data_IF_730849064342
#
_entry.id   IF_730849064342
#
_cell.length_a   1.000
_cell.length_b   1.000
_cell.length_c   1.000
_cell.angle_alpha   90.00
_cell.angle_beta   90.00
_cell.angle_gamma   90.00
#
_symmetry.space_group_name_H-M   'P 1'
#
loop_
_entity.id
_entity.type
_entity.pdbx_description
1 polymer ?
#
# COMPACT_ATOMS: atom_id res chain seq x y z
N UNK A 1 0.65 6.38 -9.35
CA UNK A 1 1.38 5.46 -8.25
C UNK A 1 0.92 6.07 -6.87
N UNK A 2 -0.33 5.21 -6.53
CA UNK A 2 -1.64 5.75 -5.45
C UNK A 2 -0.92 5.90 -4.37
N UNK A 3 0.30 5.19 -3.80
CA UNK A 3 0.55 5.57 -2.59
C UNK A 3 1.61 6.59 -2.56
N UNK A 4 2.15 7.17 -3.45
CA UNK A 4 3.40 8.63 -3.95
C UNK A 4 1.93 9.64 -3.92
N UNK A 5 0.85 9.35 -4.52
CA UNK A 5 0.14 10.63 -4.50
C UNK A 5 -0.46 11.04 -2.58
N UNK A 6 -0.71 9.90 -1.99
CA UNK A 6 -1.52 9.52 -0.48
C UNK A 6 -0.34 10.20 0.43
N UNK A 7 0.92 10.19 -0.31
CA UNK A 7 2.15 10.55 0.55
C UNK A 7 2.14 12.21 0.56
N UNK A 8 2.67 12.48 -1.16
CA UNK A 8 2.66 13.81 -1.32
C UNK A 8 0.92 14.77 -0.87
N UNK A 9 -0.01 14.12 -0.77
CA UNK A 9 -1.32 14.84 -0.11
C UNK A 9 -1.40 15.40 1.29
N UNK A 10 -0.51 13.75 2.02
CA UNK A 10 -0.09 14.18 3.62
C UNK A 10 0.84 15.03 3.87
N UNK A 11 1.69 14.92 3.04
CA UNK A 11 2.71 15.98 3.83
C UNK A 11 2.39 17.13 3.41
N UNK A 12 1.84 17.83 2.74
CA UNK A 12 1.17 18.97 3.19
C UNK A 12 0.46 19.74 4.41
N UNK A 13 -0.05 18.65 4.86
CA UNK A 13 -0.23 18.88 6.45
C UNK A 13 0.32 19.17 7.46
N UNK A 14 0.28 20.87 7.51
CA UNK A 14 0.77 21.25 9.23
C UNK A 14 1.44 20.84 9.96
N UNK A 15 3.17 20.47 10.67
CA UNK A 15 3.25 19.35 11.50
C UNK A 15 3.27 17.62 11.26
N UNK A 16 3.33 17.71 10.40
CA UNK A 16 3.11 16.51 9.54
C UNK A 16 4.28 16.07 8.63
N UNK A 17 5.27 14.94 8.95
CA UNK A 17 6.45 14.65 8.06
C UNK A 17 6.49 13.37 7.52
N UNK A 18 6.59 13.43 6.31
CA UNK A 18 6.96 12.43 5.82
C UNK A 18 8.08 11.26 6.17
N UNK A 19 8.50 10.17 6.91
CA UNK A 19 9.24 9.47 7.14
C UNK A 19 9.98 8.52 6.65
N UNK A 20 9.12 7.57 5.36
CA UNK A 20 9.15 6.85 4.84
C UNK A 20 8.20 5.59 4.69
N UNK A 21 8.34 4.59 3.44
CA UNK A 21 6.87 3.70 3.64
C UNK A 21 8.36 1.76 3.78
N UNK A 22 6.98 1.23 4.17
CA UNK A 22 7.68 -0.12 4.05
C UNK A 22 6.93 -1.00 3.25
N UNK A 23 6.91 -1.94 2.13
CA UNK A 23 6.49 -2.83 1.35
C UNK A 23 6.37 -4.21 2.12
N UNK A 24 5.06 -4.32 2.59
CA UNK A 24 4.40 -5.43 3.10
C UNK A 24 4.00 -6.35 1.84
N UNK A 25 4.93 -7.85 1.61
CA UNK A 25 4.14 -8.80 0.95
C UNK A 25 3.19 -9.71 1.40
N UNK A 26 1.92 -9.72 1.38
CA UNK A 26 1.23 -10.53 2.39
C UNK A 26 1.18 -11.87 1.44
N UNK A 27 1.06 -12.85 2.27
CA UNK A 27 1.42 -14.16 1.72
C UNK A 27 0.22 -15.31 2.02
N UNK A 28 -0.89 -14.45 2.77
CA UNK A 28 -2.14 -15.28 2.97
C UNK A 28 -3.03 -15.23 2.17
N UNK A 29 -3.10 -14.41 1.07
CA UNK A 29 -4.07 -14.75 -0.17
C UNK A 29 -3.90 -16.35 -0.61
N UNK A 30 -4.98 -16.86 -0.37
CA UNK A 30 -5.18 -17.92 -0.90
C UNK A 30 -5.40 -18.24 -2.53
N UNK A 31 -4.35 -18.03 -3.51
CA UNK A 31 -4.96 -18.10 -4.79
C UNK A 31 -5.55 -18.92 -5.46
N UNK A 32 -6.56 -19.77 -4.71
CA UNK A 32 -7.52 -20.76 -5.80
C UNK A 32 -8.42 -20.22 -6.61
N UNK A 33 -8.39 -20.77 -7.65
CA UNK A 33 -9.36 -20.30 -8.44
C UNK A 33 -11.10 -20.22 -8.06
N UNK A 34 -11.41 -19.32 -7.22
CA UNK A 34 -12.57 -18.89 -7.14
C UNK A 34 -13.68 -19.17 -8.19
N UNK A 35 -13.87 -20.48 -8.80
CA UNK A 35 -14.47 -20.96 -9.75
C UNK A 35 -14.33 -19.96 -11.50
N UNK A 36 -13.21 -19.62 -11.39
CA UNK A 36 -12.67 -19.30 -13.23
C UNK A 36 -11.10 -20.18 -13.37
N UNK A 37 -11.85 -21.17 -13.85
CA UNK A 37 -10.24 -22.35 -14.08
C UNK A 37 -9.49 -21.82 -15.53
N UNK A 38 -9.92 -20.70 -16.17
CA UNK A 38 -8.89 -20.64 -17.48
C UNK A 38 -8.67 -19.01 -17.34
N UNK A 39 -9.13 -18.02 -16.53
CA UNK A 39 -8.82 -16.65 -16.53
C UNK A 39 -7.97 -16.26 -15.65
N UNK A 40 -6.94 -15.06 -15.95
CA UNK A 40 -6.41 -14.55 -14.98
C UNK A 40 -6.65 -13.68 -14.18
N UNK A 41 -6.29 -14.24 -13.02
CA UNK A 41 -7.07 -12.55 -11.64
C UNK A 41 -5.77 -12.48 -11.11
N UNK A 42 -5.65 -10.90 -11.48
CA UNK A 42 -4.52 -10.11 -10.79
C UNK A 42 -4.53 -9.70 -9.33
N UNK A 43 -3.23 -10.07 -8.25
CA UNK A 43 -3.65 -10.25 -6.77
C UNK A 43 -2.93 -9.32 -6.78
N UNK A 44 -3.20 -8.36 -5.60
CA UNK A 44 -1.97 -7.16 -4.97
C UNK A 44 -1.71 -8.03 -3.81
N UNK A 45 -0.45 -8.34 -4.20
CA UNK A 45 0.51 -9.30 -3.09
C UNK A 45 1.10 -8.23 -2.18
N UNK A 46 1.73 -6.81 -2.82
CA UNK A 46 2.18 -5.98 -2.26
C UNK A 46 1.41 -5.02 -2.14
N UNK A 47 1.69 -4.13 -0.06
CA UNK A 47 1.09 -3.16 0.39
C UNK A 47 2.09 -2.53 0.70
N UNK A 48 1.68 -1.04 0.24
CA UNK A 48 2.64 -0.21 1.01
C UNK A 48 2.07 0.93 2.33
N UNK A 49 3.12 0.73 3.62
CA UNK A 49 2.88 1.25 4.54
C UNK A 49 3.39 2.51 4.83
N UNK A 50 2.63 3.39 4.94
CA UNK A 50 3.58 4.60 4.89
C UNK A 50 4.00 5.15 6.73
N UNK A 51 4.70 5.76 6.43
CA UNK A 51 5.36 6.47 8.06
C UNK A 51 5.14 7.75 7.87
N UNK A 52 4.43 8.40 8.99
CA UNK A 52 4.36 9.84 9.26
C UNK A 52 4.38 9.85 10.82
N UNK A 53 5.59 10.93 10.75
CA UNK A 53 5.59 11.55 12.26
C UNK A 53 4.80 13.20 12.28
N UNK A 54 4.24 13.15 13.64
CA UNK A 54 3.73 14.60 13.93
C UNK A 54 4.83 15.29 14.72
N UNK A 55 5.21 16.52 13.96
CA UNK A 55 6.04 17.17 14.69
C UNK A 55 5.54 18.24 15.44
N UNK A 56 6.01 18.74 16.96
CA UNK A 56 5.61 19.49 18.25
C UNK A 56 7.11 19.62 18.76
#
# INVERSE_FOLDING_TARGET
>A
MLHAEIADRLARIPGLSFRGYRIWHDRTPRLYPFGYPYTFVANQLHQFILVFRREG
#
